data_IF_705598954339
#
_entry.id   IF_705598954339
#
_cell.length_a   1.000
_cell.length_b   1.000
_cell.length_c   1.000
_cell.angle_alpha   90.00
_cell.angle_beta   90.00
_cell.angle_gamma   90.00
#
_symmetry.space_group_name_H-M   'P 1'
#
loop_
_entity.id
_entity.type
_entity.pdbx_description
1 polymer ?
#
# COMPACT_ATOMS: atom_id res chain seq x y z
N UNK A 1 -13.02 -8.67 -9.85
CA UNK A 1 -12.26 -7.41 -9.84
C UNK A 1 -12.70 -6.74 -8.83
N UNK A 2 -11.79 -7.18 -7.38
CA UNK A 2 -11.62 -6.48 -6.16
C UNK A 2 -11.85 -5.02 -6.27
N UNK A 3 -13.31 -4.08 -6.70
CA UNK A 3 -13.52 -3.17 -6.70
C UNK A 3 -12.70 -2.18 -5.43
N UNK A 4 -11.67 -1.66 -5.42
CA UNK A 4 -10.93 -1.08 -4.35
C UNK A 4 -11.37 0.32 -4.28
N UNK A 5 -11.63 1.41 -5.42
CA UNK A 5 -12.42 2.26 -5.34
C UNK A 5 -13.86 2.70 -5.23
N UNK A 6 -14.51 3.47 -4.82
CA UNK A 6 -15.90 3.94 -5.28
C UNK A 6 -16.45 4.61 -6.52
N UNK A 7 -17.53 4.58 -6.68
CA UNK A 7 -17.71 5.17 -7.89
C UNK A 7 -17.84 6.75 -7.45
N UNK A 8 -16.66 7.18 -8.42
CA UNK A 8 -15.97 8.38 -8.45
C UNK A 8 -15.12 9.23 -7.24
N UNK A 9 -14.62 7.86 -6.75
CA UNK A 9 -13.52 8.53 -6.05
C UNK A 9 -11.95 7.62 -6.37
N UNK A 10 -10.41 8.82 -6.07
CA UNK A 10 -9.46 8.18 -6.79
C UNK A 10 -8.75 7.60 -5.53
N UNK A 11 -9.25 7.46 -4.43
CA UNK A 11 -8.54 7.23 -3.05
C UNK A 11 -9.68 6.84 -2.11
N UNK A 12 -8.80 5.97 -1.52
CA UNK A 12 -9.64 4.57 -0.10
C UNK A 12 -8.74 4.91 0.71
N UNK A 13 -9.09 4.47 1.93
CA UNK A 13 -8.54 4.38 3.02
C UNK A 13 -8.75 3.10 4.08
N UNK A 14 -8.08 2.01 4.13
CA UNK A 14 -8.56 0.91 4.60
C UNK A 14 -7.54 0.55 6.10
N UNK A 15 -8.12 0.53 7.42
CA UNK A 15 -7.94 -0.11 8.05
C UNK A 15 -7.44 -1.59 8.19
N UNK A 16 -6.66 -1.88 8.62
CA UNK A 16 -6.52 -3.33 8.17
C UNK A 16 -5.50 -3.94 9.40
N UNK A 17 -6.26 -5.44 9.88
CA UNK A 17 -5.93 -6.10 11.09
C UNK A 17 -5.87 -7.05 10.83
N UNK A 18 -5.30 -7.96 9.60
CA UNK A 18 -5.30 -8.77 9.38
C UNK A 18 -3.94 -9.90 9.69
N UNK A 19 -3.60 -10.84 9.96
CA UNK A 19 -2.22 -11.37 10.31
C UNK A 19 -1.58 -11.86 9.14
N UNK A 20 -2.26 -11.84 7.61
CA UNK A 20 -2.22 -12.39 6.94
C UNK A 20 -2.59 -11.51 5.43
N UNK A 21 -1.40 -11.41 4.85
CA UNK A 21 -2.09 -10.95 3.20
C UNK A 21 -1.36 -12.01 2.12
N UNK A 22 -2.05 -12.38 1.25
CA UNK A 22 -1.65 -13.47 0.26
C UNK A 22 -0.62 -12.30 -1.08
N UNK A 23 0.01 -12.95 -1.71
CA UNK A 23 1.22 -11.78 -2.56
C UNK A 23 0.35 -11.37 -3.99
N UNK A 24 -0.01 -10.41 -3.94
CA UNK A 24 -0.99 -9.72 -4.62
C UNK A 24 0.17 -8.28 -5.22
N UNK A 25 -0.73 -7.92 -6.22
CA UNK A 25 -0.20 -6.14 -6.88
C UNK A 25 -1.04 -5.83 -7.28
N UNK A 26 -1.49 -4.64 -7.90
CA UNK A 26 -2.24 -3.56 -8.19
C UNK A 26 -1.91 -2.56 -9.36
N UNK A 27 -2.65 -1.38 -10.41
CA UNK A 27 -2.61 -0.43 -10.57
C UNK A 27 -2.88 0.64 -10.13
N UNK A 28 -2.40 1.32 -8.53
CA UNK A 28 -2.45 1.98 -8.03
C UNK A 28 -1.15 2.15 -7.32
N UNK A 29 -1.40 3.25 -6.60
CA UNK A 29 0.25 3.73 -5.32
C UNK A 29 -0.80 3.47 -4.23
N UNK A 30 -0.09 2.66 -3.41
CA UNK A 30 -0.45 2.97 -2.01
C UNK A 30 0.37 3.29 -1.36
N UNK A 31 0.33 4.01 -0.46
CA UNK A 31 0.57 4.57 0.87
C UNK A 31 0.35 3.31 2.35
N UNK A 32 1.38 3.09 2.88
CA UNK A 32 1.29 1.94 4.35
C UNK A 32 1.71 2.74 5.55
N UNK A 33 0.83 2.87 6.11
CA UNK A 33 1.20 3.20 7.32
C UNK A 33 1.18 2.65 8.60
N UNK A 34 2.04 1.68 9.92
CA UNK A 34 1.90 1.40 10.31
C UNK A 34 1.47 1.56 12.09
N UNK A 35 0.16 1.13 12.08
CA UNK A 35 -0.57 1.79 13.58
C UNK A 35 0.41 0.97 14.55
N UNK A 36 0.28 -0.30 14.89
CA UNK A 36 0.34 -0.85 15.67
C UNK A 36 1.38 -2.61 14.91
N UNK A 37 1.94 -3.23 16.09
CA UNK A 37 2.91 -4.48 15.60
C UNK A 37 4.01 -4.50 14.89
N UNK A 38 4.06 -5.63 14.64
CA UNK A 38 5.36 -5.84 13.73
C UNK A 38 4.93 -6.57 12.66
N UNK A 39 4.94 -6.56 11.54
CA UNK A 39 5.19 -7.60 10.41
C UNK A 39 6.43 -8.30 9.64
N UNK A 40 6.52 -9.35 8.87
CA UNK A 40 7.28 -9.05 7.42
C UNK A 40 6.08 -8.75 6.17
N UNK A 41 6.97 -8.10 5.84
CA UNK A 41 6.61 -7.04 4.24
C UNK A 41 7.82 -7.65 3.55
N UNK A 42 6.83 -8.60 2.45
CA UNK A 42 7.98 -8.65 0.53
C UNK A 42 7.43 -7.91 0.00
N UNK A 43 7.85 -7.33 -0.39
CA UNK A 43 7.91 -6.02 -1.41
C UNK A 43 8.87 -6.56 -2.78
N UNK A 44 8.74 -7.19 -3.77
CA UNK A 44 9.16 -7.60 -5.14
C UNK A 44 10.35 -8.21 -4.79
N UNK A 45 9.98 -9.81 -3.85
CA UNK A 45 11.02 -10.74 -3.25
C UNK A 45 11.88 -9.94 -1.88
N UNK A 46 11.90 -8.61 -1.83
CA UNK A 46 12.66 -8.32 -0.54
C UNK A 46 11.85 -8.29 0.71
N UNK A 47 12.64 -8.95 1.23
CA UNK A 47 11.55 -9.62 2.92
C UNK A 47 12.70 -8.08 3.95
N UNK A 48 11.52 -7.37 4.24
CA UNK A 48 11.88 -6.62 5.61
C UNK A 48 11.07 -6.93 6.91
N UNK A 49 11.37 -5.93 7.60
CA UNK A 49 10.40 -6.16 8.91
C UNK A 49 9.76 -4.64 9.08
N UNK A 50 8.60 -4.82 8.84
CA UNK A 50 7.85 -2.67 9.70
C UNK A 50 7.75 -3.19 11.08
N UNK A 51 6.88 -2.21 11.52
CA UNK A 51 6.85 -1.67 12.98
C UNK A 51 6.20 -0.76 12.89
N UNK A 52 5.25 -0.26 14.15
CA UNK A 52 4.42 0.41 14.76
C UNK A 52 5.27 2.30 14.30
N UNK A 53 4.55 2.72 13.64
CA UNK A 53 5.25 4.16 12.99
C UNK A 53 6.14 4.29 11.98
N UNK A 54 6.73 3.02 11.14
CA UNK A 54 6.95 3.04 9.99
C UNK A 54 6.12 3.54 8.86
N UNK A 55 5.95 3.80 7.67
CA UNK A 55 5.19 4.19 6.37
C UNK A 55 6.04 3.91 5.14
N UNK A 56 5.49 2.87 4.36
CA UNK A 56 6.02 3.13 3.34
C UNK A 56 5.34 3.24 2.02
N UNK A 57 5.51 3.15 0.69
CA UNK A 57 5.15 3.32 -0.76
C UNK A 57 5.53 1.83 -1.38
N UNK A 58 4.17 1.15 -1.84
CA UNK A 58 3.67 0.39 -2.96
C UNK A 58 3.69 0.97 -4.13
N UNK A 59 4.51 0.85 -5.44
CA UNK A 59 4.30 1.63 -6.55
C UNK A 59 3.64 0.52 -7.83
N UNK A 60 3.21 1.01 -8.10
CA UNK A 60 1.96 0.32 -9.21
C UNK A 60 2.95 -0.94 -9.72
N UNK A 61 2.32 -2.38 -9.81
CA UNK A 61 2.73 -3.47 -10.62
C UNK A 61 3.63 -3.79 -9.26
N UNK A 62 3.74 -3.21 -7.95
CA UNK A 62 4.29 -4.21 -6.84
C UNK A 62 3.94 -5.21 -6.56
N UNK A 63 4.77 -5.89 -6.76
CA UNK A 63 3.84 -7.45 -5.90
C UNK A 63 4.42 -7.55 -4.32
N UNK A 64 3.98 -7.59 -3.38
CA UNK A 64 3.67 -7.73 -2.60
C UNK A 64 3.03 -8.38 -1.50
N UNK A 65 3.24 -8.49 -0.11
CA UNK A 65 2.13 -9.39 0.91
C UNK A 65 3.14 -9.24 2.96
N UNK A 66 2.33 -9.68 3.64
CA UNK A 66 2.38 -9.72 4.76
C UNK A 66 2.03 -10.66 5.58
N UNK A 67 3.01 -10.76 6.63
CA UNK A 67 2.58 -11.78 7.56
C UNK A 67 3.09 -11.57 9.01
N UNK A 68 2.46 -11.81 9.69
CA UNK A 68 2.98 -11.10 11.28
C UNK A 68 3.90 -12.16 12.18
N UNK A 69 4.84 -11.23 12.87
CA UNK A 69 5.92 -11.51 13.17
C UNK A 69 5.25 -12.51 14.81
N UNK A 70 5.70 -13.82 14.67
CA UNK A 70 5.27 -14.57 16.40
C UNK A 70 3.81 -15.12 16.49
N UNK A 71 2.76 -14.53 14.85
CA UNK A 71 1.71 -14.91 15.11
C UNK A 71 0.95 -13.58 15.99
N UNK A 72 1.07 -12.62 16.03
CA UNK A 72 1.32 -11.40 16.86
C UNK A 72 -0.14 -10.45 15.75
N UNK A 73 -0.38 -9.48 16.33
CA UNK A 73 -1.56 -8.45 15.45
C UNK A 73 -0.44 -7.65 15.01
N UNK A 74 -0.71 -6.98 14.04
CA UNK A 74 -0.28 -5.95 13.76
C UNK A 74 -1.57 -5.26 12.70
N UNK A 75 -1.06 -3.65 12.87
CA UNK A 75 -2.69 -3.01 12.36
C UNK A 75 -1.72 -1.83 10.92
N UNK A 76 -2.03 -1.74 10.06
CA UNK A 76 -2.06 -0.66 8.89
C UNK A 76 -3.10 -0.23 8.47
N UNK A 77 -2.97 1.22 8.13
CA UNK A 77 -3.47 2.04 7.25
C UNK A 77 -2.83 1.65 6.07
N UNK A 78 -4.04 1.20 4.79
CA UNK A 78 -3.63 1.61 3.45
C UNK A 78 -4.42 2.68 3.02
N UNK A 79 -3.67 3.49 2.27
CA UNK A 79 -4.22 4.77 1.54
C UNK A 79 -3.78 3.83 -0.21
N UNK A 80 -4.58 3.94 -0.40
CA UNK A 80 -5.27 3.52 -1.72
C UNK A 80 -5.44 4.60 -2.56
N UNK A 81 -4.18 5.21 -3.92
CA UNK A 81 -4.36 6.18 -4.75
C UNK A 81 -4.41 6.23 -6.03
N UNK A 82 -4.89 7.19 -6.57
CA UNK A 82 -4.40 7.35 -8.22
C UNK A 82 -3.37 8.75 -8.05
N UNK A 83 -2.77 9.02 -8.74
CA UNK A 83 -2.18 10.38 -8.65
C UNK A 83 -2.89 11.25 -8.99
N UNK A 84 -3.99 11.04 -10.38
CA UNK A 84 -5.42 12.39 -10.19
C UNK A 84 -5.70 13.19 -9.63
N UNK A 85 -5.82 12.13 -7.84
CA UNK A 85 -6.17 12.79 -6.91
C UNK A 85 -5.50 14.14 -6.28
N UNK A 86 -4.43 14.33 -6.66
CA UNK A 86 -3.29 15.43 -6.52
C UNK A 86 -3.45 16.60 -7.55
N UNK A 87 -3.47 15.78 -8.56
CA UNK A 87 -3.41 17.04 -9.56
C UNK A 87 -4.18 16.25 -10.77
N UNK A 88 -5.15 16.56 -11.36
CA UNK A 88 -5.76 16.10 -13.16
C UNK A 88 -4.72 15.92 -14.03
N UNK A 89 -3.62 16.59 -14.03
CA UNK A 89 -2.60 16.57 -14.75
C UNK A 89 -1.99 15.39 -14.87
N UNK A 90 -2.06 14.36 -13.54
CA UNK A 90 -1.01 13.28 -13.30
C UNK A 90 -1.75 12.14 -13.97
N UNK A 91 -2.82 11.73 -14.38
CA UNK A 91 -3.73 10.57 -15.17
C UNK A 91 -3.28 9.79 -15.75
N UNK A 92 -1.81 10.38 -15.85
CA UNK A 92 -1.12 9.11 -16.86
C UNK A 92 0.17 9.32 -16.26
N UNK A 93 0.66 9.51 -14.47
CA UNK A 93 1.23 8.87 -13.76
C UNK A 93 0.87 7.59 -13.34
N UNK A 94 2.16 6.70 -13.63
CA UNK A 94 1.97 5.33 -12.80
C UNK A 94 3.18 5.27 -12.35
N UNK A 95 3.63 6.14 -11.71
CA UNK A 95 5.38 5.42 -11.18
C UNK A 95 4.74 6.12 -9.69
N UNK A 96 5.47 6.25 -8.40
CA UNK A 96 6.06 7.17 -6.96
C UNK A 96 6.98 8.04 -7.76
N UNK A 97 8.28 7.21 -8.37
CA UNK A 97 9.25 8.28 -8.55
C UNK A 97 8.64 8.85 -9.70
N UNK A 98 8.11 9.06 -10.59
CA UNK A 98 7.94 9.54 -11.98
C UNK A 98 6.89 11.17 -10.52
N UNK A 99 5.91 10.66 -10.34
CA UNK A 99 5.03 12.10 -9.18
C UNK A 99 6.19 12.58 -8.54
N UNK A 100 7.21 12.26 -8.20
CA UNK A 100 7.71 13.41 -6.92
C UNK A 100 8.60 13.64 -7.70
N UNK A 101 8.95 14.03 -8.90
CA UNK A 101 10.07 14.19 -9.92
C UNK A 101 8.63 15.36 -10.69
N UNK A 102 7.79 15.70 -10.79
CA UNK A 102 6.96 16.96 -11.13
C UNK A 102 7.05 18.07 -10.30
#
# INVERSE_FOLDING_TARGET
MDQFFSQNENITLMVCCSKHTELHKHDFLEMVYVIKGKAHHVLNGTETIIQAGDYFIIDYEGYHQYHSVEDKEFVIINTLFKPEIIDKVLIHCHSFKDLINH
#
